data_IF_051842091042
#
_entry.id   IF_051842091042
#
_cell.length_a   1.000
_cell.length_b   1.000
_cell.length_c   1.000
_cell.angle_alpha   90.00
_cell.angle_beta   90.00
_cell.angle_gamma   90.00
#
_symmetry.space_group_name_H-M   'P 1'
#
loop_
_entity.id
_entity.type
_entity.pdbx_description
1 polymer ?
#
# COMPACT_ATOMS: atom_id res chain seq x y z
N UNK A 1 11.13 22.31 -19.60
CA UNK A 1 10.02 21.80 -18.69
C UNK A 1 9.73 20.61 -19.84
N UNK A 2 9.76 19.79 -18.94
CA UNK A 2 9.26 18.16 -19.35
C UNK A 2 8.25 18.10 -20.15
N UNK A 3 8.37 17.66 -21.39
CA UNK A 3 6.60 16.95 -22.20
C UNK A 3 6.21 16.14 -21.58
N UNK A 4 6.17 16.08 -20.32
CA UNK A 4 5.04 14.87 -19.57
C UNK A 4 4.83 15.26 -17.99
N UNK A 5 4.41 16.40 -17.87
CA UNK A 5 3.97 17.21 -16.61
C UNK A 5 2.22 16.90 -16.36
N UNK A 6 1.71 15.92 -15.79
CA UNK A 6 0.79 15.39 -15.52
C UNK A 6 -0.79 16.42 -15.11
N UNK A 7 -1.36 16.99 -16.12
CA UNK A 7 -1.56 18.07 -15.40
C UNK A 7 -3.61 18.24 -15.03
N UNK A 8 -3.69 16.88 -14.79
CA UNK A 8 -4.90 16.74 -14.60
C UNK A 8 -4.39 15.62 -12.71
N UNK A 9 -4.94 16.55 -11.50
CA UNK A 9 -5.11 15.87 -10.07
C UNK A 9 -5.67 14.30 -10.60
N UNK A 10 -5.30 13.64 -9.94
CA UNK A 10 -5.84 12.02 -9.93
C UNK A 10 -6.68 11.88 -8.55
N UNK A 11 -7.94 11.49 -8.39
CA UNK A 11 -8.79 11.45 -6.94
C UNK A 11 -8.69 9.92 -6.75
N UNK A 12 -8.43 9.30 -5.72
CA UNK A 12 -7.77 7.96 -5.65
C UNK A 12 -8.56 7.91 -4.54
N UNK A 13 -10.03 6.71 -4.65
CA UNK A 13 -10.78 6.56 -3.85
C UNK A 13 -10.65 5.17 -3.59
N UNK A 14 -10.76 4.73 -1.72
CA UNK A 14 -10.74 3.31 -1.47
C UNK A 14 -10.13 3.07 -0.25
N UNK A 15 -9.07 2.05 0.30
CA UNK A 15 -8.86 2.00 1.73
C UNK A 15 -6.92 2.17 1.67
N UNK A 16 -7.22 2.89 2.99
CA UNK A 16 -5.07 2.72 3.70
C UNK A 16 -5.36 1.54 4.45
N UNK A 17 -4.46 0.69 4.53
CA UNK A 17 -4.54 -0.53 6.11
C UNK A 17 -3.35 -0.82 6.47
N UNK A 18 -2.94 -0.84 7.44
CA UNK A 18 -1.79 -1.58 8.17
C UNK A 18 -1.89 -2.87 7.60
N UNK A 19 -0.01 -2.90 7.28
CA UNK A 19 0.10 -4.36 6.92
C UNK A 19 1.13 -4.65 7.63
N UNK A 20 0.95 -6.05 8.64
CA UNK A 20 1.94 -6.95 8.94
C UNK A 20 2.46 -7.55 8.45
N UNK A 21 3.99 -7.81 8.21
CA UNK A 21 4.60 -9.19 7.28
C UNK A 21 5.29 -10.01 8.00
N UNK A 22 5.26 -10.93 8.12
CA UNK A 22 6.09 -12.06 9.31
C UNK A 22 6.55 -13.25 7.93
N UNK A 23 7.67 -13.94 8.37
CA UNK A 23 8.04 -15.05 7.84
C UNK A 23 7.73 -15.98 8.96
N UNK A 24 7.26 -17.05 8.48
CA UNK A 24 6.71 -18.51 8.58
C UNK A 24 7.42 -19.53 7.87
N UNK A 25 8.00 -20.42 8.62
CA UNK A 25 9.12 -21.23 7.65
C UNK A 25 8.16 -22.51 6.97
N UNK A 26 6.49 -22.42 6.97
CA UNK A 26 5.54 -22.67 5.94
C UNK A 26 4.70 -22.27 5.98
N UNK A 27 3.43 -22.24 5.38
CA UNK A 27 2.15 -21.84 5.22
C UNK A 27 1.42 -23.00 6.49
N UNK A 28 0.46 -22.35 7.45
CA UNK A 28 0.28 -23.21 8.23
C UNK A 28 -1.49 -24.19 7.96
N UNK A 29 -1.01 -25.28 8.80
CA UNK A 29 -2.51 -25.93 8.53
C UNK A 29 -3.36 -25.61 9.09
N UNK A 30 -4.78 -26.13 8.69
CA UNK A 30 -6.00 -25.65 9.83
C UNK A 30 -5.95 -26.16 11.01
N UNK A 31 -6.23 -25.26 12.01
CA UNK A 31 -6.23 -25.57 13.12
C UNK A 31 -4.60 -25.41 14.08
N UNK A 32 -3.35 -25.39 13.63
CA UNK A 32 -2.04 -25.47 13.68
C UNK A 32 -1.80 -24.13 14.73
N UNK A 33 -0.88 -23.58 15.39
CA UNK A 33 -0.01 -22.86 16.03
C UNK A 33 1.09 -22.85 15.46
N UNK A 34 1.75 -22.34 15.28
CA UNK A 34 3.31 -21.72 14.48
C UNK A 34 4.07 -20.41 14.82
N UNK A 35 5.11 -20.68 15.39
CA UNK A 35 5.58 -19.27 15.50
C UNK A 35 5.97 -18.18 14.21
N UNK A 36 5.56 -17.20 14.47
CA UNK A 36 6.23 -16.07 12.96
C UNK A 36 7.07 -15.14 13.41
N UNK A 37 7.92 -14.92 12.46
CA UNK A 37 9.10 -13.61 12.99
C UNK A 37 8.64 -12.59 12.58
N UNK A 38 8.67 -11.57 13.47
CA UNK A 38 8.04 -10.45 12.41
C UNK A 38 9.04 -9.76 11.64
N UNK A 39 9.02 -9.10 10.46
CA UNK A 39 9.96 -8.32 9.56
C UNK A 39 9.54 -7.32 9.26
N UNK A 40 8.25 -6.56 9.08
CA UNK A 40 8.05 -5.12 9.01
C UNK A 40 6.40 -5.38 9.28
N UNK A 41 6.44 -3.67 9.20
CA UNK A 41 5.08 -3.26 9.81
C UNK A 41 4.96 -2.23 8.61
N UNK A 42 3.90 -2.13 7.72
CA UNK A 42 4.07 -0.65 6.84
C UNK A 42 2.30 -0.42 6.36
N UNK A 43 2.38 0.67 6.34
CA UNK A 43 0.78 1.12 5.09
C UNK A 43 0.58 0.64 3.76
N UNK A 44 -0.18 -0.08 3.81
CA UNK A 44 -0.79 -0.87 2.51
C UNK A 44 -2.25 -0.46 2.31
N UNK A 45 -2.93 -1.45 1.35
CA UNK A 45 -4.46 -0.94 0.64
C UNK A 45 -4.12 -0.86 -0.37
N UNK A 46 -4.66 -1.05 -1.75
CA UNK A 46 -4.65 -0.72 -2.67
C UNK A 46 -4.48 0.78 -3.43
N UNK A 47 -5.66 1.09 -3.07
CA UNK A 47 -5.61 2.66 -2.98
C UNK A 47 -4.59 3.32 -2.71
N UNK A 48 -4.16 2.93 -0.84
CA UNK A 48 -2.69 3.89 -0.60
C UNK A 48 -1.87 3.34 -1.40
N UNK A 49 -1.48 2.37 -2.00
CA UNK A 49 -0.56 2.04 -3.03
C UNK A 49 -0.16 2.53 -4.29
N UNK A 50 -1.92 2.85 -4.97
CA UNK A 50 -1.86 3.93 -6.42
C UNK A 50 -1.28 5.07 -6.09
N UNK A 51 -1.98 5.69 -4.85
CA UNK A 51 -1.46 7.22 -4.67
C UNK A 51 -0.02 7.30 -4.69
N UNK A 52 0.22 6.50 -3.56
CA UNK A 52 1.52 6.18 -3.13
C UNK A 52 2.76 6.24 -4.54
N UNK A 53 2.43 5.26 -5.37
CA UNK A 53 2.87 5.51 -6.94
C UNK A 53 2.82 6.26 -7.65
N UNK A 54 1.51 7.06 -7.65
CA UNK A 54 1.84 8.63 -8.26
C UNK A 54 2.67 9.83 -7.65
N UNK A 55 2.29 9.87 -6.16
CA UNK A 55 3.21 10.77 -5.61
C UNK A 55 4.90 10.52 -5.73
N UNK A 56 5.48 9.13 -6.42
CA UNK A 56 6.55 8.74 -7.03
C UNK A 56 6.80 9.55 -8.47
N UNK A 57 5.93 9.41 -9.06
CA UNK A 57 5.88 10.09 -10.54
C UNK A 57 5.52 11.14 -10.33
N UNK A 58 5.69 12.20 -9.09
CA UNK A 58 5.32 13.74 -9.40
C UNK A 58 4.00 14.23 -10.09
N UNK A 59 2.88 12.77 -9.56
CA UNK A 59 1.80 13.36 -10.48
C UNK A 59 0.89 13.84 -9.11
N UNK A 60 0.24 14.88 -9.66
CA UNK A 60 -0.87 15.54 -8.34
C UNK A 60 -1.80 14.54 -8.26
N UNK A 61 -1.93 14.19 -6.67
CA UNK A 61 -2.76 13.36 -6.20
C UNK A 61 -3.73 14.18 -5.30
N UNK A 62 -5.39 13.80 -5.11
CA UNK A 62 -6.19 14.00 -4.16
C UNK A 62 -6.49 12.82 -3.69
N UNK A 63 -6.36 12.53 -1.89
CA UNK A 63 -6.68 11.66 -1.19
C UNK A 63 -8.43 11.33 -0.99
N UNK A 64 -8.84 10.35 -1.43
CA UNK A 64 -10.36 10.33 -1.20
C UNK A 64 -10.21 8.78 -0.11
N UNK A 65 -9.51 8.67 0.86
CA UNK A 65 -9.27 7.12 1.96
C UNK A 65 -9.51 7.53 2.97
N UNK A 66 -10.91 7.05 3.35
CA UNK A 66 -11.31 7.37 4.88
C UNK A 66 -9.85 6.81 5.98
N UNK A 67 -9.21 7.55 6.47
CA UNK A 67 -7.94 7.24 7.53
C UNK A 67 -8.70 7.17 8.48
#
# INVERSE_FOLDING_TARGET
MNEWEAVTPVLVIGGAVGDLVMTLPRLPTRGEDIEALPQARQIGGCAFNVARALTRLEAPVINGMPV
#
